data_IF_103305781747
#
_entry.id   IF_103305781747
#
_cell.length_a   1.000
_cell.length_b   1.000
_cell.length_c   1.000
_cell.angle_alpha   90.00
_cell.angle_beta   90.00
_cell.angle_gamma   90.00
#
_symmetry.space_group_name_H-M   'P 1'
#
loop_
_entity.id
_entity.type
_entity.pdbx_description
1 polymer ?
#
# COMPACT_ATOMS: atom_id res chain seq x y z
N UNK A 1 3.28 -16.34 -65.91
CA UNK A 1 3.27 -15.26 -66.49
C UNK A 1 4.81 -14.57 -66.11
N UNK A 2 5.60 -14.21 -66.87
CA UNK A 2 7.24 -13.67 -66.84
C UNK A 2 6.13 -11.76 -66.18
N UNK A 3 6.50 -11.63 -65.40
CA UNK A 3 6.10 -10.43 -65.07
C UNK A 3 6.72 -8.96 -65.70
N UNK A 4 6.65 -8.19 -66.56
CA UNK A 4 7.51 -7.48 -67.44
C UNK A 4 7.26 -6.19 -66.15
N UNK A 5 8.59 -5.71 -65.70
CA UNK A 5 8.42 -4.41 -64.67
C UNK A 5 8.91 -3.37 -65.32
N UNK A 6 8.39 -2.17 -64.93
CA UNK A 6 8.79 -1.03 -65.56
C UNK A 6 10.04 -0.44 -65.13
N UNK A 7 10.89 -0.05 -66.09
CA UNK A 7 12.49 0.69 -66.42
C UNK A 7 12.29 1.34 -64.35
N UNK A 8 13.20 1.06 -63.31
CA UNK A 8 13.60 1.61 -62.23
C UNK A 8 12.73 3.35 -62.25
N UNK A 9 13.59 3.95 -63.25
CA UNK A 9 12.88 5.21 -63.10
C UNK A 9 11.75 6.10 -63.60
N UNK A 10 11.34 5.18 -64.07
CA UNK A 10 9.88 5.19 -64.64
C UNK A 10 9.06 4.64 -63.47
N UNK A 11 8.96 3.92 -62.60
CA UNK A 11 9.02 3.27 -61.44
C UNK A 11 8.67 3.89 -60.42
N UNK A 12 10.17 4.49 -60.12
CA UNK A 12 10.01 5.17 -58.80
C UNK A 12 9.14 6.65 -59.37
N UNK A 13 9.17 7.10 -60.34
CA UNK A 13 8.89 8.87 -61.20
C UNK A 13 7.05 8.50 -61.02
N UNK A 14 6.67 7.53 -60.63
CA UNK A 14 4.86 7.46 -60.55
C UNK A 14 4.88 6.91 -59.06
N UNK A 15 5.90 6.51 -58.31
CA UNK A 15 5.64 6.46 -56.99
C UNK A 15 6.02 7.94 -56.14
N UNK A 16 6.62 8.78 -56.53
CA UNK A 16 7.01 10.01 -56.67
C UNK A 16 5.27 11.06 -56.74
N UNK A 17 5.28 10.52 -57.75
CA UNK A 17 3.47 10.93 -57.83
C UNK A 17 2.56 11.15 -56.52
N UNK A 18 2.22 9.78 -56.11
CA UNK A 18 1.81 9.08 -55.02
C UNK A 18 2.18 9.85 -53.92
N UNK A 19 2.96 10.94 -53.43
CA UNK A 19 3.46 11.38 -52.73
C UNK A 19 3.60 10.83 -51.02
N UNK A 20 3.90 9.28 -50.94
CA UNK A 20 4.34 8.88 -49.68
C UNK A 20 5.04 9.31 -49.31
N UNK A 21 4.83 9.32 -47.98
CA UNK A 21 6.14 10.21 -46.89
C UNK A 21 6.66 8.85 -46.11
N UNK A 22 6.12 7.65 -45.91
CA UNK A 22 6.67 6.52 -44.98
C UNK A 22 6.48 5.40 -45.93
N UNK A 23 7.65 4.23 -45.44
CA UNK A 23 7.46 2.96 -45.97
C UNK A 23 6.12 2.36 -45.84
N UNK A 24 5.15 2.51 -44.40
CA UNK A 24 4.31 2.04 -44.27
C UNK A 24 3.02 2.20 -44.92
N UNK A 25 3.02 4.23 -45.63
CA UNK A 25 2.28 4.23 -46.95
C UNK A 25 2.69 3.74 -47.84
N UNK A 26 3.58 3.46 -48.08
CA UNK A 26 3.72 2.17 -49.58
C UNK A 26 3.42 0.97 -49.06
N UNK A 27 3.92 0.28 -47.89
CA UNK A 27 3.51 -1.05 -47.87
C UNK A 27 1.60 -1.21 -47.63
N UNK A 28 1.43 -0.77 -47.44
CA UNK A 28 -0.37 -0.66 -47.41
C UNK A 28 -0.66 -0.22 -48.68
N UNK A 29 -0.20 0.40 -49.83
CA UNK A 29 -0.52 0.78 -50.99
C UNK A 29 -0.78 -0.27 -51.63
N UNK A 30 0.65 -0.57 -51.83
CA UNK A 30 1.22 -1.88 -52.36
C UNK A 30 0.58 -3.35 -51.84
N UNK A 31 -0.39 -3.34 -51.42
CA UNK A 31 -1.17 -4.50 -50.49
C UNK A 31 -2.40 -3.79 -50.67
N UNK A 32 -2.68 -2.82 -51.13
CA UNK A 32 -4.35 -1.96 -51.35
C UNK A 32 -5.21 -2.93 -52.74
N UNK A 33 -4.41 -3.79 -53.54
CA UNK A 33 -5.05 -3.84 -55.10
C UNK A 33 -4.69 -2.81 -55.90
N UNK A 34 -4.81 -1.42 -55.39
CA UNK A 34 -4.36 -0.34 -56.49
C UNK A 34 -3.04 -0.37 -56.81
N UNK A 35 -2.27 -0.98 -56.72
CA UNK A 35 -0.96 -1.17 -56.95
C UNK A 35 -0.76 -1.83 -58.44
N UNK A 36 -0.55 -1.05 -59.29
CA UNK A 36 -0.75 -1.80 -60.91
C UNK A 36 0.26 -2.39 -60.87
N UNK A 37 -0.08 -3.30 -62.20
CA UNK A 37 0.49 -4.88 -62.22
C UNK A 37 2.00 -4.82 -62.54
N UNK A 38 2.68 -3.61 -63.08
CA UNK A 38 3.71 -3.20 -63.58
C UNK A 38 4.78 -2.37 -62.66
N UNK A 39 4.50 -2.23 -61.28
CA UNK A 39 5.09 -1.74 -59.95
C UNK A 39 5.39 -2.77 -59.26
N UNK A 40 6.58 -2.86 -58.79
CA UNK A 40 6.88 -4.52 -58.14
C UNK A 40 6.58 -3.56 -56.67
N UNK A 41 6.31 -4.76 -55.76
CA UNK A 41 5.29 -4.78 -54.58
C UNK A 41 7.04 -4.48 -53.57
N UNK A 42 7.56 -5.38 -53.69
CA UNK A 42 9.23 -5.10 -53.69
C UNK A 42 10.31 -5.11 -54.30
N UNK A 43 10.52 -3.10 -54.74
CA UNK A 43 11.54 -2.49 -55.60
C UNK A 43 12.39 -2.78 -55.39
N UNK A 44 13.08 -3.27 -54.20
CA UNK A 44 14.61 -3.36 -54.24
C UNK A 44 14.98 -5.06 -54.26
N UNK A 45 14.33 -5.75 -54.13
CA UNK A 45 14.14 -7.04 -54.94
C UNK A 45 13.99 -7.35 -56.47
N UNK A 46 13.53 -6.68 -57.10
CA UNK A 46 13.39 -6.04 -58.92
C UNK A 46 14.39 -5.34 -59.05
N UNK A 47 14.91 -4.19 -58.33
CA UNK A 47 15.98 -3.53 -59.01
C UNK A 47 17.10 -3.40 -58.21
N UNK A 48 17.68 -4.57 -57.85
CA UNK A 48 18.58 -4.95 -57.01
C UNK A 48 19.89 -3.89 -57.77
N UNK A 49 19.98 -4.24 -59.03
CA UNK A 49 21.08 -3.23 -59.65
C UNK A 49 20.71 -1.56 -59.29
N UNK A 50 19.49 -0.95 -59.21
CA UNK A 50 19.37 0.38 -59.61
C UNK A 50 18.92 0.38 -58.68
N UNK A 51 18.53 0.05 -57.35
CA UNK A 51 18.21 0.48 -56.07
C UNK A 51 19.03 1.54 -54.87
N UNK A 52 18.29 2.51 -55.16
CA UNK A 52 18.82 3.35 -54.12
C UNK A 52 18.55 3.55 -52.80
N UNK A 53 17.66 2.92 -52.39
CA UNK A 53 17.21 2.96 -51.07
C UNK A 53 15.72 3.14 -51.47
N UNK A 54 14.77 3.12 -50.09
CA UNK A 54 13.14 3.69 -50.27
C UNK A 54 12.88 4.82 -50.12
N UNK A 55 13.85 5.81 -49.54
CA UNK A 55 13.48 7.29 -49.80
C UNK A 55 13.51 7.58 -51.12
N UNK A 56 14.39 7.45 -52.34
CA UNK A 56 14.72 7.39 -53.06
C UNK A 56 13.23 7.30 -53.91
N UNK A 57 13.34 5.94 -53.72
CA UNK A 57 11.74 4.75 -54.52
C UNK A 57 10.32 6.38 -53.91
N UNK A 58 10.25 6.45 -52.59
CA UNK A 58 9.28 7.36 -52.39
C UNK A 58 9.90 9.05 -52.78
N UNK A 59 10.79 9.38 -52.86
CA UNK A 59 10.39 10.48 -53.89
C UNK A 59 10.62 11.67 -52.12
N UNK A 60 10.74 10.73 -51.10
CA UNK A 60 11.12 11.75 -49.94
C UNK A 60 13.08 12.19 -49.78
N UNK A 61 13.38 13.39 -49.72
CA UNK A 61 14.31 14.05 -49.87
C UNK A 61 14.98 13.66 -48.38
N UNK A 62 15.53 12.71 -48.47
CA UNK A 62 16.74 12.26 -46.78
C UNK A 62 17.41 14.21 -46.29
N UNK A 63 16.62 14.44 -45.66
CA UNK A 63 17.52 15.73 -45.02
C UNK A 63 18.27 14.67 -43.79
N UNK A 64 19.40 14.63 -44.04
CA UNK A 64 19.96 13.50 -43.05
C UNK A 64 19.85 14.16 -41.54
N UNK A 65 19.75 13.18 -40.73
CA UNK A 65 19.18 13.67 -39.53
C UNK A 65 20.51 14.33 -39.05
N UNK A 66 21.15 14.81 -39.16
CA UNK A 66 22.40 15.82 -39.07
C UNK A 66 22.05 17.30 -39.18
N UNK A 67 21.36 17.33 -40.63
CA UNK A 67 20.89 18.48 -41.56
C UNK A 67 19.26 19.33 -41.15
N UNK A 68 18.59 18.19 -40.21
CA UNK A 68 17.27 18.34 -39.25
C UNK A 68 17.28 19.59 -38.58
N UNK A 69 16.59 21.34 -39.88
CA UNK A 69 15.93 22.17 -38.49
C UNK A 69 15.00 21.91 -37.87
N UNK A 70 15.37 21.78 -36.46
CA UNK A 70 13.50 21.71 -35.89
C UNK A 70 13.31 23.42 -35.67
N UNK A 71 11.76 23.63 -35.58
CA UNK A 71 11.46 24.39 -35.58
C UNK A 71 11.75 24.81 -33.55
N UNK A 72 11.84 26.18 -33.43
CA UNK A 72 11.76 26.76 -32.11
C UNK A 72 11.07 26.10 -30.70
N UNK A 73 11.86 26.32 -29.95
CA UNK A 73 10.81 25.37 -28.79
C UNK A 73 9.56 25.98 -28.60
N UNK A 74 9.11 27.19 -28.55
CA UNK A 74 7.78 27.64 -28.40
C UNK A 74 6.85 27.52 -29.20
N UNK A 75 7.49 27.37 -30.54
CA UNK A 75 6.47 27.12 -31.50
C UNK A 75 6.06 25.66 -31.64
N UNK A 76 7.32 24.87 -31.08
CA UNK A 76 6.88 23.55 -31.38
C UNK A 76 5.95 22.74 -30.27
N UNK A 77 6.41 23.84 -29.07
CA UNK A 77 5.21 23.19 -27.78
C UNK A 77 3.93 23.58 -28.02
N UNK A 78 3.84 24.56 -29.03
CA UNK A 78 1.93 25.18 -29.47
C UNK A 78 2.05 24.13 -30.44
N UNK A 79 2.46 23.24 -30.94
CA UNK A 79 1.68 22.40 -32.23
C UNK A 79 1.42 21.47 -30.96
N UNK A 80 2.20 20.70 -30.29
CA UNK A 80 2.31 19.95 -29.64
C UNK A 80 0.67 20.09 -28.59
N UNK A 81 0.59 20.99 -28.07
CA UNK A 81 -0.36 21.20 -27.07
C UNK A 81 -1.80 20.80 -27.89
N UNK A 82 -2.14 21.55 -29.20
CA UNK A 82 -3.55 21.15 -29.73
C UNK A 82 -3.42 19.83 -29.71
N UNK A 83 -2.36 18.56 -29.80
CA UNK A 83 -2.77 17.10 -30.23
C UNK A 83 -3.27 16.67 -28.49
N UNK A 84 -3.52 17.23 -27.36
CA UNK A 84 -4.17 17.20 -26.17
C UNK A 84 -3.61 15.78 -25.86
N UNK A 85 -2.22 15.18 -26.11
CA UNK A 85 -1.60 14.41 -25.22
C UNK A 85 -1.35 14.28 -23.53
N UNK A 86 -1.85 13.23 -23.08
CA UNK A 86 -2.12 13.18 -21.71
C UNK A 86 -0.66 13.26 -20.97
N UNK A 87 0.25 12.02 -21.72
CA UNK A 87 1.37 11.81 -21.10
C UNK A 87 2.47 11.61 -22.27
N UNK A 88 3.69 11.04 -21.42
CA UNK A 88 5.05 10.58 -22.27
C UNK A 88 4.44 9.31 -23.37
N UNK A 89 3.86 8.28 -22.69
CA UNK A 89 3.66 7.11 -23.38
C UNK A 89 2.20 7.97 -25.20
N UNK A 90 1.68 8.68 -24.64
CA UNK A 90 0.85 8.91 -25.94
C UNK A 90 1.82 9.84 -26.90
N UNK A 91 2.71 10.14 -26.24
CA UNK A 91 3.84 10.90 -27.26
C UNK A 91 4.75 10.58 -27.73
N UNK A 92 5.25 9.16 -27.25
CA UNK A 92 6.02 8.10 -27.82
C UNK A 92 4.83 7.47 -29.36
N UNK A 93 3.80 6.90 -28.75
CA UNK A 93 2.55 6.43 -29.76
C UNK A 93 2.54 7.46 -30.73
N UNK A 94 2.16 8.26 -30.84
CA UNK A 94 1.98 9.32 -31.71
C UNK A 94 3.01 9.45 -32.53
N UNK A 95 4.36 9.70 -32.32
CA UNK A 95 5.54 9.99 -33.42
C UNK A 95 5.98 8.51 -33.86
N UNK A 96 5.19 7.27 -33.54
CA UNK A 96 5.54 5.98 -33.56
C UNK A 96 4.43 5.86 -35.50
N UNK A 97 3.06 6.78 -35.15
CA UNK A 97 2.31 6.58 -36.21
C UNK A 97 2.98 7.40 -37.50
N UNK A 98 3.97 8.18 -37.44
CA UNK A 98 4.56 8.55 -38.29
C UNK A 98 3.49 10.54 -39.02
N UNK A 99 2.58 10.43 -38.25
CA UNK A 99 2.09 11.54 -38.20
C UNK A 99 2.77 12.83 -38.01
N UNK A 100 3.74 13.17 -37.44
CA UNK A 100 4.47 14.30 -36.47
C UNK A 100 4.92 15.13 -37.93
N UNK A 101 4.92 16.40 -37.73
CA UNK A 101 5.99 17.20 -38.93
C UNK A 101 7.01 16.42 -38.73
N UNK A 102 8.10 16.60 -39.78
CA UNK A 102 9.45 16.61 -39.93
C UNK A 102 10.21 17.17 -39.26
N UNK A 103 9.90 18.51 -38.83
CA UNK A 103 10.69 19.62 -37.98
C UNK A 103 10.08 19.46 -36.69
N UNK A 104 9.61 18.32 -35.87
CA UNK A 104 9.15 18.65 -34.45
C UNK A 104 10.15 17.42 -34.28
N UNK A 105 11.08 17.44 -33.30
CA UNK A 105 12.00 16.28 -32.85
C UNK A 105 10.60 14.87 -31.96
N UNK A 106 11.12 13.36 -32.28
CA UNK A 106 10.88 12.74 -31.40
C UNK A 106 11.49 12.71 -30.04
N UNK A 107 12.65 12.98 -29.88
CA UNK A 107 12.91 13.05 -28.36
C UNK A 107 12.88 15.01 -28.35
N UNK A 108 12.19 15.39 -27.89
CA UNK A 108 12.27 16.99 -27.71
C UNK A 108 12.76 17.32 -26.34
N UNK A 109 13.40 16.91 -25.41
CA UNK A 109 14.54 17.01 -24.64
C UNK A 109 16.21 17.06 -25.19
N UNK A 110 16.32 16.25 -25.98
CA UNK A 110 17.69 16.08 -26.65
C UNK A 110 18.02 17.34 -27.74
N UNK A 111 16.42 17.70 -28.44
CA UNK A 111 16.70 18.86 -29.47
C UNK A 111 16.98 19.89 -28.51
N UNK A 112 16.14 20.69 -27.60
CA UNK A 112 15.59 21.54 -26.90
C UNK A 112 16.13 21.79 -25.43
N UNK A 113 16.94 20.82 -24.89
CA UNK A 113 18.09 21.01 -23.82
C UNK A 113 18.33 22.22 -22.95
N UNK A 114 19.16 23.25 -24.10
CA UNK A 114 19.83 24.19 -23.87
C UNK A 114 19.24 25.56 -24.72
N UNK A 115 17.90 25.13 -25.34
CA UNK A 115 17.30 26.08 -25.89
C UNK A 115 15.89 26.32 -25.44
N UNK A 116 15.64 25.87 -24.01
CA UNK A 116 14.21 26.89 -23.11
C UNK A 116 13.52 25.67 -22.95
N UNK A 117 13.87 24.11 -22.87
CA UNK A 117 13.17 23.24 -22.59
C UNK A 117 12.82 22.94 -20.97
N UNK A 118 11.38 23.04 -20.66
CA UNK A 118 11.13 23.24 -19.29
C UNK A 118 10.37 21.74 -18.84
N UNK A 119 10.31 20.44 -19.51
CA UNK A 119 10.22 19.15 -19.06
C UNK A 119 8.50 19.01 -20.15
N UNK A 120 8.54 17.80 -19.79
CA UNK A 120 7.14 17.09 -21.04
C UNK A 120 5.78 17.61 -20.07
N UNK A 121 6.10 17.97 -19.37
CA UNK A 121 4.29 18.86 -18.98
C UNK A 121 4.22 20.12 -19.03
N UNK A 122 5.39 21.05 -19.76
CA UNK A 122 5.41 21.95 -20.46
C UNK A 122 5.54 21.59 -22.26
N UNK A 123 6.11 20.75 -22.48
CA UNK A 123 5.81 20.12 -23.82
C UNK A 123 4.46 19.49 -24.03
N UNK A 124 3.87 18.94 -23.39
CA UNK A 124 2.43 18.41 -23.76
C UNK A 124 1.36 19.12 -23.39
N UNK A 125 1.79 20.19 -22.84
CA UNK A 125 0.36 21.34 -22.01
C UNK A 125 -0.18 20.96 -21.41
N UNK A 126 0.24 19.99 -20.25
CA UNK A 126 -0.52 19.40 -19.31
C UNK A 126 -0.51 19.77 -18.24
N UNK A 127 0.50 21.09 -17.77
CA UNK A 127 1.38 21.52 -16.69
C UNK A 127 2.05 20.99 -15.86
N UNK A 128 2.40 20.00 -15.79
CA UNK A 128 3.18 18.54 -14.83
C UNK A 128 4.51 19.34 -15.05
N UNK A 129 4.49 19.59 -13.79
CA UNK A 129 6.25 19.96 -13.11
C UNK A 129 6.79 19.18 -12.88
N UNK A 130 8.43 19.14 -13.20
CA UNK A 130 9.49 18.06 -13.00
C UNK A 130 9.30 18.54 -11.57
N UNK A 131 9.40 16.72 -10.51
CA UNK A 131 9.47 16.94 -9.29
C UNK A 131 10.31 17.50 -8.98
N UNK A 132 11.64 17.88 -8.91
CA UNK A 132 12.83 18.87 -8.33
C UNK A 132 12.24 20.59 -8.61
N UNK A 133 11.22 20.76 -9.16
CA UNK A 133 10.91 22.06 -9.73
C UNK A 133 9.65 22.35 -8.50
N UNK A 134 8.54 21.62 -8.13
CA UNK A 134 7.40 21.45 -7.64
C UNK A 134 7.87 22.04 -5.86
N UNK A 135 7.48 23.47 -5.70
CA UNK A 135 7.15 23.81 -4.09
C UNK A 135 6.26 23.25 -3.81
N UNK A 136 6.60 21.85 -2.50
CA UNK A 136 5.32 21.24 -1.65
C UNK A 136 4.50 21.86 -0.69
N UNK A 137 3.64 21.71 -0.34
CA UNK A 137 2.97 22.17 1.15
C UNK A 137 3.55 22.47 1.84
N UNK A 138 4.11 22.95 3.05
CA UNK A 138 4.12 22.56 4.33
C UNK A 138 3.65 21.88 4.74
N UNK A 139 3.88 20.69 5.59
CA UNK A 139 3.98 19.40 6.13
C UNK A 139 3.03 19.54 6.89
N UNK A 140 2.22 20.79 7.93
CA UNK A 140 1.43 20.83 8.54
C UNK A 140 -0.13 21.21 7.48
N UNK A 141 0.21 21.85 6.98
CA UNK A 141 -1.02 21.98 5.76
C UNK A 141 -1.51 21.19 4.95
N UNK A 142 -0.29 20.34 4.48
CA UNK A 142 -0.61 19.27 3.56
C UNK A 142 -1.01 17.87 4.49
N UNK A 143 -0.94 17.97 5.80
CA UNK A 143 -1.90 16.90 6.28
C UNK A 143 -3.22 17.35 6.73
N UNK A 144 -3.00 18.19 7.44
CA UNK A 144 -4.77 18.69 7.14
C UNK A 144 -5.40 18.41 5.80
N UNK A 145 -4.82 18.73 4.52
CA UNK A 145 -5.54 18.29 3.81
C UNK A 145 -5.79 17.27 3.70
N UNK A 146 -4.64 16.11 3.95
CA UNK A 146 -4.95 14.50 3.95
C UNK A 146 -5.93 14.38 4.68
N UNK A 147 -5.80 14.46 6.07
CA UNK A 147 -6.78 13.97 7.01
C UNK A 147 -8.34 14.17 6.63
N UNK A 148 -8.54 15.59 5.86
CA UNK A 148 -9.85 15.58 5.04
C UNK A 148 -10.36 14.80 3.99
N UNK A 149 -9.78 13.68 3.56
CA UNK A 149 -9.48 12.82 2.24
C UNK A 149 -9.81 11.19 2.96
N UNK A 150 -10.14 11.32 4.17
CA UNK A 150 -10.80 9.86 5.55
C UNK A 150 -9.83 8.95 4.41
N UNK A 151 -9.05 8.63 4.22
CA UNK A 151 -8.33 7.55 3.45
C UNK A 151 -7.68 6.41 4.79
N UNK A 152 -8.44 5.19 4.44
CA UNK A 152 -7.86 4.21 5.47
C UNK A 152 -6.65 3.87 5.80
N UNK A 153 -5.73 3.70 4.37
CA UNK A 153 -4.37 2.93 4.42
C UNK A 153 -3.54 3.56 3.29
N UNK A 154 -2.10 2.79 3.26
CA UNK A 154 -1.37 3.25 2.13
C UNK A 154 -1.73 2.57 0.88
N UNK A 155 -2.36 1.71 0.18
CA UNK A 155 -3.19 1.38 -0.96
C UNK A 155 -4.18 2.47 -1.44
N UNK A 156 -4.99 2.64 -0.42
CA UNK A 156 -6.11 4.31 -0.56
C UNK A 156 -5.33 5.55 -0.57
N UNK A 157 -4.37 5.45 -0.30
CA UNK A 157 -3.54 6.56 -0.61
C UNK A 157 -2.65 6.20 -1.90
N UNK A 158 -2.16 5.38 -2.24
CA UNK A 158 -1.93 5.42 -3.73
C UNK A 158 -3.01 5.11 -4.89
N UNK A 159 -4.03 4.87 -4.42
CA UNK A 159 -4.82 4.80 -5.63
C UNK A 159 -5.28 6.20 -5.61
N UNK A 160 -5.66 7.29 -5.01
CA UNK A 160 -5.74 8.69 -4.98
C UNK A 160 -4.49 9.47 -5.56
N UNK A 161 -3.25 8.96 -5.24
CA UNK A 161 -2.13 9.62 -6.25
C UNK A 161 -2.14 9.65 -7.83
N UNK A 162 -2.46 8.37 -8.11
CA UNK A 162 -2.77 7.93 -9.39
C UNK A 162 -4.08 8.63 -10.02
N UNK A 163 -5.25 8.75 -9.48
CA UNK A 163 -6.73 9.43 -10.13
C UNK A 163 -6.84 10.84 -10.44
N UNK A 164 -5.29 11.36 -10.32
CA UNK A 164 -5.39 12.37 -10.73
C UNK A 164 -6.05 13.58 -9.89
N UNK A 165 -6.72 13.19 -9.17
CA UNK A 165 -7.18 14.49 -7.81
C UNK A 165 -5.99 14.80 -7.05
N UNK A 166 -5.28 14.01 -6.87
CA UNK A 166 -3.61 14.98 -6.06
C UNK A 166 -3.59 16.07 -6.50
N UNK A 167 -3.91 17.19 -5.69
CA UNK A 167 -3.06 18.40 -5.69
C UNK A 167 -1.12 18.13 -5.86
N UNK A 168 -0.93 19.23 -7.20
CA UNK A 168 0.63 19.08 -7.54
C UNK A 168 1.41 19.50 -6.20
N UNK A 169 0.85 20.24 -5.50
CA UNK A 169 2.00 20.70 -4.13
C UNK A 169 1.93 19.95 -2.84
N UNK A 170 1.12 18.33 -3.12
CA UNK A 170 1.05 17.54 -2.47
C UNK A 170 2.06 16.26 -3.07
N UNK A 171 3.32 15.81 -2.37
CA UNK A 171 4.18 14.93 -2.73
C UNK A 171 3.23 13.35 -2.60
N UNK A 172 3.59 12.76 -3.79
CA UNK A 172 2.63 11.02 -3.68
C UNK A 172 4.02 10.39 -2.89
N UNK A 173 4.79 10.93 -2.50
CA UNK A 173 6.24 10.35 -1.61
C UNK A 173 6.10 11.27 -0.14
N UNK A 174 5.38 11.40 0.60
CA UNK A 174 5.28 12.25 1.74
C UNK A 174 6.29 11.96 2.53
N UNK A 175 7.14 10.50 2.79
CA UNK A 175 8.25 10.24 3.63
C UNK A 175 9.58 10.62 3.19
N UNK A 176 9.52 11.17 1.13
CA UNK A 176 11.07 11.36 0.97
C UNK A 176 10.77 12.71 1.35
N UNK A 177 9.70 13.87 1.02
CA UNK A 177 9.78 14.94 1.02
C UNK A 177 9.61 15.63 2.27
N UNK A 178 8.93 15.06 3.03
CA UNK A 178 8.83 15.24 4.65
C UNK A 178 9.81 14.52 5.59
N UNK A 179 11.16 14.19 5.67
CA UNK A 179 11.61 13.49 5.76
C UNK A 179 12.18 13.64 7.61
N UNK A 180 12.11 14.80 8.04
CA UNK A 180 12.19 15.44 9.60
C UNK A 180 10.83 15.50 10.35
N UNK A 181 9.68 15.58 9.42
CA UNK A 181 8.37 15.71 10.15
C UNK A 181 7.30 14.45 10.23
N UNK A 182 7.68 13.34 8.90
CA UNK A 182 7.91 12.17 8.91
C UNK A 182 7.63 10.86 10.27
N UNK A 183 6.34 10.90 10.71
CA UNK A 183 6.13 9.21 11.54
C UNK A 183 5.59 8.65 11.17
N UNK A 184 5.12 8.10 10.72
CA UNK A 184 4.07 7.16 9.66
C UNK A 184 3.29 7.60 8.62
N UNK A 185 2.36 6.51 7.95
CA UNK A 185 1.69 6.70 7.28
C UNK A 185 0.34 7.11 7.60
N UNK A 186 0.27 6.34 8.76
CA UNK A 186 -0.81 6.51 9.89
C UNK A 186 -0.94 8.33 10.42
N UNK A 187 0.10 8.57 10.68
CA UNK A 187 0.12 10.17 11.02
C UNK A 187 -0.13 11.37 10.09
N UNK A 188 0.25 10.48 8.58
CA UNK A 188 -0.29 11.17 7.31
C UNK A 188 -1.45 11.45 6.99
N UNK A 189 -1.97 9.69 6.87
CA UNK A 189 -3.70 9.51 6.27
C UNK A 189 -4.55 9.96 7.86
N UNK A 190 -4.24 10.17 8.81
CA UNK A 190 -4.89 10.76 10.40
C UNK A 190 -5.75 9.56 10.84
N UNK A 191 -5.22 8.20 10.18
CA UNK A 191 -5.79 6.91 11.04
C UNK A 191 -4.85 6.78 12.50
N UNK A 192 -3.67 7.33 12.80
CA UNK A 192 -3.11 6.72 14.13
C UNK A 192 -2.47 5.48 13.79
N UNK A 193 -2.78 4.65 12.84
CA UNK A 193 -2.12 3.74 12.77
C UNK A 193 -0.05 3.37 13.04
N UNK A 194 0.14 3.00 13.77
CA UNK A 194 1.30 3.00 14.03
C UNK A 194 1.98 1.55 13.39
N UNK A 195 2.76 1.08 12.77
CA UNK A 195 3.62 -0.07 12.28
C UNK A 195 3.75 -0.60 13.52
N UNK A 196 3.67 -1.89 13.07
CA UNK A 196 3.67 -3.31 14.39
C UNK A 196 5.22 -3.18 15.17
N UNK A 197 6.01 -3.21 14.15
CA UNK A 197 7.82 -3.23 14.62
C UNK A 197 7.68 -2.31 15.63
N UNK A 198 7.39 -0.96 15.58
CA UNK A 198 7.44 0.36 16.22
C UNK A 198 7.04 0.38 17.58
N UNK A 199 5.95 -0.08 17.77
CA UNK A 199 4.54 0.28 18.38
C UNK A 199 5.14 -0.13 20.58
N UNK A 200 5.45 1.19 20.99
CA UNK A 200 6.10 0.85 22.34
C UNK A 200 4.66 0.10 23.49
N UNK A 201 4.48 -0.53 23.91
CA UNK A 201 3.05 -1.25 24.51
C UNK A 201 3.46 -0.83 26.06
N UNK A 202 2.65 -0.91 26.64
CA UNK A 202 2.06 -0.44 28.03
C UNK A 202 2.52 -1.60 29.00
N UNK A 203 3.39 -1.45 29.85
CA UNK A 203 3.31 -2.56 31.16
C UNK A 203 1.95 -3.55 31.04
N UNK A 204 1.82 -4.29 31.44
CA UNK A 204 0.61 -5.45 31.68
C UNK A 204 -0.82 -4.85 32.76
N UNK A 205 0.26 -4.03 33.81
CA UNK A 205 -0.25 -3.43 34.99
C UNK A 205 -0.94 -2.47 34.62
N UNK A 206 -0.05 -1.01 33.88
CA UNK A 206 -0.74 -0.12 33.14
C UNK A 206 -1.70 -0.15 32.01
N UNK A 207 -1.75 -0.91 31.20
CA UNK A 207 -2.52 -1.40 30.23
C UNK A 207 -3.83 -1.98 30.91
N UNK A 208 -3.78 -2.52 32.20
CA UNK A 208 -4.88 -3.20 32.95
C UNK A 208 -5.21 -2.07 33.87
N UNK A 209 -4.96 -1.32 34.53
CA UNK A 209 -5.62 -0.32 34.87
C UNK A 209 -6.64 0.58 34.00
N UNK A 210 -6.10 0.41 32.54
CA UNK A 210 -7.01 1.55 31.35
C UNK A 210 -8.12 0.56 30.93
N UNK A 211 -7.79 -0.58 30.47
CA UNK A 211 -8.76 -1.90 30.45
C UNK A 211 -10.34 -1.91 31.34
N UNK A 212 -9.75 -2.42 32.71
CA UNK A 212 -10.71 -2.15 33.85
C UNK A 212 -11.25 -0.91 33.77
N UNK A 213 -11.36 0.29 33.07
CA UNK A 213 -12.26 1.71 33.27
C UNK A 213 -13.31 1.45 31.63
N UNK A 214 -13.07 0.71 30.99
CA UNK A 214 -13.66 0.06 29.81
C UNK A 214 -15.14 -1.02 30.54
N UNK A 215 -14.79 -1.33 31.10
CA UNK A 215 -16.04 -2.25 31.79
C UNK A 215 -16.28 -3.01 30.47
N UNK A 216 -15.29 -3.88 30.12
CA UNK A 216 -15.36 -4.65 28.74
C UNK A 216 -16.05 -6.30 29.49
N UNK A 217 -16.86 -7.01 29.00
CA UNK A 217 -17.05 -8.36 29.01
C UNK A 217 -16.93 -9.23 28.57
N UNK A 218 -15.48 -9.72 28.22
CA UNK A 218 -14.83 -10.92 27.94
C UNK A 218 -14.08 -10.27 26.44
N UNK A 219 -13.28 -11.14 26.41
CA UNK A 219 -12.93 -10.90 24.78
C UNK A 219 -13.50 -11.09 23.58
N UNK A 220 -14.29 -11.02 23.61
CA UNK A 220 -15.62 -10.94 22.49
C UNK A 220 -15.61 -9.26 22.22
N UNK A 221 -15.83 -8.55 23.90
CA UNK A 221 -16.09 -7.50 23.54
C UNK A 221 -14.93 -6.34 23.21
N UNK A 222 -13.77 -6.94 24.03
CA UNK A 222 -12.52 -6.89 23.77
C UNK A 222 -12.29 -6.29 22.27
N UNK A 223 -12.65 -7.62 21.20
CA UNK A 223 -12.47 -7.69 20.26
C UNK A 223 -13.33 -6.29 19.23
N UNK A 224 -14.38 -6.39 19.77
CA UNK A 224 -15.26 -5.66 19.25
C UNK A 224 -14.79 -3.93 19.72
N UNK A 225 -14.29 -3.83 21.14
CA UNK A 225 -13.94 -2.28 21.04
C UNK A 225 -12.57 -2.05 20.20
N UNK A 226 -11.75 -3.03 20.01
CA UNK A 226 -10.37 -3.06 19.16
C UNK A 226 -11.02 -2.44 17.62
N UNK A 227 -11.79 -2.94 17.21
CA UNK A 227 -12.87 -2.43 15.72
C UNK A 227 -12.84 -1.69 15.63
N UNK A 228 -13.24 -0.73 16.73
CA UNK A 228 -14.00 0.28 17.37
C UNK A 228 -13.22 1.52 16.49
N UNK A 229 -11.56 1.49 17.03
CA UNK A 229 -10.84 2.49 16.24
C UNK A 229 -10.22 3.14 17.65
N UNK A 230 -11.14 3.04 18.82
CA UNK A 230 -10.68 4.00 20.07
C UNK A 230 -9.76 3.37 20.80
N UNK A 231 -8.80 2.34 20.19
CA UNK A 231 -7.68 1.52 21.03
C UNK A 231 -6.92 2.42 20.83
N UNK A 232 -5.86 2.75 21.87
CA UNK A 232 -5.03 3.43 22.21
C UNK A 232 -3.51 3.01 21.49
N UNK A 233 -2.86 4.09 20.88
CA UNK A 233 -1.64 2.76 20.08
C UNK A 233 -0.95 2.28 20.77
N UNK A 234 -0.83 2.60 22.62
CA UNK A 234 0.41 2.01 23.32
C UNK A 234 -0.39 0.40 24.11
N UNK A 235 -1.43 0.36 23.63
CA UNK A 235 -2.38 -0.89 23.97
C UNK A 235 -2.37 -1.70 23.00
N UNK A 236 -1.65 -3.26 23.57
CA UNK A 236 -2.39 -4.30 22.03
C UNK A 236 -3.13 -4.46 21.66
N UNK A 237 -3.36 -4.40 20.61
CA UNK A 237 -5.01 -5.60 20.08
C UNK A 237 -4.83 -6.54 20.70
N UNK A 238 -4.34 -7.45 20.86
CA UNK A 238 -3.91 -9.14 21.05
C UNK A 238 -2.72 -9.16 22.22
N UNK A 239 -3.90 -8.78 23.41
CA UNK A 239 -2.64 -8.60 24.85
C UNK A 239 -2.47 -9.71 25.16
N UNK A 240 -3.16 -10.86 25.50
CA UNK A 240 -2.74 -12.58 25.58
C UNK A 240 -1.82 -12.56 24.52
N UNK A 241 -1.28 -12.50 23.36
CA UNK A 241 0.12 -12.83 22.82
C UNK A 241 1.60 -11.82 23.24
N UNK A 242 1.12 -10.70 23.38
CA UNK A 242 2.20 -9.87 23.40
C UNK A 242 2.29 -9.87 25.21
N UNK A 243 1.73 -9.99 25.90
CA UNK A 243 1.70 -10.31 27.44
C UNK A 243 2.41 -11.78 28.00
N UNK A 244 1.78 -12.23 27.15
CA UNK A 244 2.19 -14.02 27.32
C UNK A 244 4.00 -13.78 26.96
N UNK A 245 4.10 -13.66 25.89
CA UNK A 245 5.67 -13.23 25.40
C UNK A 245 6.52 -12.57 26.61
N UNK A 246 6.20 -11.57 26.95
CA UNK A 246 6.57 -11.22 28.33
C UNK A 246 6.83 -11.97 29.36
N UNK A 247 6.10 -13.19 29.61
CA UNK A 247 6.20 -13.74 31.22
C UNK A 247 4.31 -13.06 31.67
N UNK A 248 3.98 -12.41 31.28
CA UNK A 248 3.32 -11.25 32.53
C UNK A 248 2.12 -11.26 32.17
N UNK A 249 1.29 -12.36 31.49
CA UNK A 249 -0.04 -12.50 30.97
C UNK A 249 -0.65 -13.53 32.24
N UNK A 250 -1.17 -13.06 32.66
CA UNK A 250 -2.58 -14.15 33.60
C UNK A 250 -3.80 -14.51 32.87
N UNK A 251 -4.81 -13.61 32.60
CA UNK A 251 -5.90 -14.45 31.58
C UNK A 251 -6.50 -13.33 31.54
N UNK A 252 -7.59 -13.26 30.40
CA UNK A 252 -8.53 -12.34 30.28
C UNK A 252 -9.63 -11.88 31.11
N UNK A 253 -9.67 -12.70 32.21
CA UNK A 253 -10.30 -12.21 33.85
C UNK A 253 -9.53 -11.20 34.05
N UNK A 254 -8.43 -11.29 34.21
CA UNK A 254 -7.47 -10.32 35.01
C UNK A 254 -7.47 -9.26 34.17
N UNK A 255 -7.09 -8.95 32.77
CA UNK A 255 -6.82 -8.15 32.61
C UNK A 255 -8.10 -7.33 31.96
N UNK A 256 -9.22 -7.80 31.90
CA UNK A 256 -10.68 -6.84 31.82
C UNK A 256 -11.63 -6.58 32.57
N UNK A 257 -10.60 -6.93 34.18
CA UNK A 257 -11.42 -7.24 35.49
C UNK A 257 -12.53 -7.21 35.55
N UNK A 258 -12.97 -8.52 34.80
CA UNK A 258 -14.26 -9.44 35.41
C UNK A 258 -13.88 -10.43 36.40
N UNK A 259 -12.81 -10.87 37.04
CA UNK A 259 -12.09 -11.37 37.39
C UNK A 259 -12.28 -12.82 37.42
N UNK A 260 -13.32 -13.61 36.18
CA UNK A 260 -13.46 -14.60 35.69
C UNK A 260 -11.80 -15.47 35.32
N UNK A 261 -11.38 -16.19 36.39
CA UNK A 261 -9.98 -16.69 36.41
C UNK A 261 -10.52 -17.85 36.57
N UNK A 262 -9.93 -19.37 35.78
CA UNK A 262 -10.16 -20.54 35.57
C UNK A 262 -9.73 -20.91 37.00
N UNK A 263 -10.63 -22.15 37.93
CA UNK A 263 -10.49 -22.66 38.70
C UNK A 263 -9.07 -23.25 39.05
N UNK A 264 -8.12 -23.68 37.53
CA UNK A 264 -6.93 -24.35 37.40
C UNK A 264 -5.94 -23.31 38.30
N UNK A 265 -6.20 -21.92 37.20
CA UNK A 265 -5.07 -21.04 37.53
C UNK A 265 -5.58 -20.09 39.02
N UNK A 266 -6.70 -20.30 39.64
CA UNK A 266 -6.66 -19.55 41.30
C UNK A 266 -6.14 -20.94 42.16
N UNK A 267 -5.80 -22.03 41.75
CA UNK A 267 -5.69 -23.25 42.31
C UNK A 267 -3.93 -23.54 42.75
N UNK A 268 -3.50 -22.86 41.76
CA UNK A 268 -1.76 -22.47 41.90
C UNK A 268 -1.43 -21.57 43.18
N UNK A 269 -2.37 -20.31 43.36
CA UNK A 269 -2.38 -19.49 44.76
C UNK A 269 -2.74 -20.01 46.25
N UNK A 270 -3.72 -21.00 45.96
CA UNK A 270 -4.40 -21.27 47.20
C UNK A 270 -3.10 -22.01 47.86
N UNK A 271 -3.35 -22.17 49.39
CA UNK A 271 -2.90 -22.81 49.87
C UNK A 271 -2.50 -24.50 49.93
N UNK A 272 -1.07 -25.03 49.98
CA UNK A 272 -1.20 -26.86 50.02
C UNK A 272 -2.40 -27.32 51.26
N UNK A 273 -2.99 -28.50 50.84
CA UNK A 273 -3.38 -29.39 51.49
C UNK A 273 -3.29 -29.51 53.24
N UNK A 274 -2.09 -29.28 53.47
CA UNK A 274 -1.37 -29.52 54.76
C UNK A 274 -1.66 -28.17 55.53
N UNK A 275 -0.95 -27.07 54.61
CA UNK A 275 -1.21 -25.72 55.24
C UNK A 275 -2.65 -25.12 55.32
N UNK A 276 -3.48 -25.06 54.49
CA UNK A 276 -5.16 -24.80 54.40
C UNK A 276 -6.05 -25.93 55.68
N UNK A 277 -5.57 -26.90 56.14
CA UNK A 277 -6.19 -28.27 56.88
C UNK A 277 -6.65 -27.30 58.39
N UNK A 278 -5.32 -26.70 59.20
CA UNK A 278 -5.76 -25.66 60.35
C UNK A 278 -6.62 -24.92 60.38
N UNK A 279 -6.74 -23.66 59.14
CA UNK A 279 -7.13 -22.61 58.60
C UNK A 279 -8.53 -23.26 58.15
N UNK A 280 -8.90 -24.27 57.74
CA UNK A 280 -10.50 -24.87 57.44
C UNK A 280 -10.88 -25.33 58.64
N UNK A 281 -10.15 -25.46 59.70
CA UNK A 281 -10.85 -26.31 60.79
C UNK A 281 -11.14 -24.98 61.88
N UNK A 282 -10.69 -23.98 61.57
CA UNK A 282 -10.88 -22.90 62.36
C UNK A 282 -12.22 -22.21 61.54
N UNK A 283 -11.48 -21.77 60.47
CA UNK A 283 -13.29 -21.57 59.88
C UNK A 283 -14.53 -22.15 60.19
N UNK A 284 -14.47 -24.08 59.81
CA UNK A 284 -15.67 -24.73 60.54
C UNK A 284 -16.12 -24.81 62.04
N UNK A 285 -15.32 -24.41 62.29
CA UNK A 285 -15.72 -24.23 64.03
C UNK A 285 -16.43 -22.31 64.69
N UNK A 286 -15.64 -21.28 63.67
CA UNK A 286 -15.89 -20.25 64.04
C UNK A 286 -17.71 -19.93 63.31
N UNK A 287 -17.65 -20.44 62.27
CA UNK A 287 -18.82 -20.30 61.77
C UNK A 287 -20.30 -21.12 61.26
N UNK A 288 -19.91 -22.51 62.58
CA UNK A 288 -20.72 -23.42 62.61
C UNK A 288 -20.93 -24.21 61.09
N UNK A 289 -20.11 -24.12 60.84
CA UNK A 289 -20.12 -25.42 59.26
C UNK A 289 -20.26 -26.60 59.76
N UNK A 290 -21.53 -27.56 59.27
CA UNK A 290 -21.22 -28.61 59.61
C UNK A 290 -20.80 -29.71 58.61
N UNK A 291 -21.17 -29.54 57.08
CA UNK A 291 -21.22 -30.07 55.77
C UNK A 291 -20.62 -29.54 54.60
N UNK A 292 -20.20 -29.92 53.62
CA UNK A 292 -19.93 -28.86 51.88
C UNK A 292 -21.27 -28.18 51.30
N UNK A 293 -22.41 -28.52 51.76
CA UNK A 293 -23.47 -27.54 51.66
C UNK A 293 -23.32 -26.83 52.34
N UNK A 294 -23.62 -26.13 53.57
CA UNK A 294 -22.88 -25.32 54.24
C UNK A 294 -21.67 -24.19 54.00
N UNK A 295 -20.62 -25.23 54.10
CA UNK A 295 -19.67 -24.54 52.90
C UNK A 295 -19.50 -23.71 51.53
N UNK A 296 -20.69 -24.16 51.00
CA UNK A 296 -21.00 -23.65 49.25
C UNK A 296 -21.59 -22.12 49.89
N UNK A 297 -22.69 -22.12 50.92
CA UNK A 297 -23.53 -21.35 50.95
C UNK A 297 -22.21 -19.99 51.78
N UNK A 298 -21.74 -20.73 52.51
CA UNK A 298 -20.24 -19.75 53.35
C UNK A 298 -19.22 -19.31 52.11
N UNK A 299 -18.99 -20.14 51.37
CA UNK A 299 -18.13 -19.71 49.93
C UNK A 299 -18.58 -18.81 48.95
N UNK A 300 -19.99 -18.39 49.15
CA UNK A 300 -20.72 -17.90 48.47
C UNK A 300 -20.57 -16.05 48.39
N UNK A 301 -21.18 -16.45 50.30
CA UNK A 301 -20.88 -14.75 50.68
C UNK A 301 -20.07 -14.30 51.63
N UNK A 302 -18.69 -15.10 51.60
CA UNK A 302 -17.27 -14.51 52.04
C UNK A 302 -15.88 -14.91 51.44
N UNK A 303 -16.37 -14.46 49.74
CA UNK A 303 -15.57 -14.91 48.84
C UNK A 303 -13.85 -14.14 48.98
N UNK A 304 -14.35 -12.84 49.41
CA UNK A 304 -13.09 -11.97 49.77
C UNK A 304 -12.18 -12.43 50.94
N UNK A 305 -12.65 -12.90 51.74
CA UNK A 305 -11.91 -14.00 52.98
C UNK A 305 -11.41 -14.97 52.83
N UNK A 306 -12.09 -15.69 51.38
CA UNK A 306 -11.39 -16.60 50.75
C UNK A 306 -10.16 -16.55 49.85
N UNK A 307 -10.30 -15.90 49.33
CA UNK A 307 -9.62 -15.23 48.26
C UNK A 307 -7.72 -14.50 49.32
N UNK A 308 -8.17 -14.25 50.45
CA UNK A 308 -7.50 -13.48 51.49
C UNK A 308 -6.86 -14.31 52.10
N UNK A 309 -7.39 -15.38 52.38
CA UNK A 309 -6.82 -16.60 53.08
C UNK A 309 -6.07 -17.63 52.37
N UNK A 310 -6.41 -17.46 51.01
CA UNK A 310 -5.87 -18.16 49.81
C UNK A 310 -6.70 -19.60 49.74
N UNK A 311 -8.20 -19.81 50.29
CA UNK A 311 -8.61 -20.91 50.26
C UNK A 311 -9.77 -21.15 49.22
N UNK A 312 -9.77 -22.32 48.74
CA UNK A 312 -10.58 -22.48 47.77
C UNK A 312 -12.26 -22.91 48.36
N UNK A 313 -12.87 -22.41 47.33
CA UNK A 313 -14.34 -21.81 47.60
C UNK A 313 -14.89 -23.37 47.13
N UNK A 314 -14.54 -24.05 46.19
CA UNK A 314 -14.50 -25.63 45.84
C UNK A 314 -13.86 -26.67 46.47
N UNK A 315 -14.14 -26.96 47.69
CA UNK A 315 -13.06 -27.46 47.89
C UNK A 315 -12.52 -28.74 47.74
N UNK A 316 -13.35 -29.72 47.35
CA UNK A 316 -13.95 -31.01 46.78
C UNK A 316 -12.82 -31.36 45.49
N UNK A 317 -13.01 -30.31 44.76
CA UNK A 317 -12.46 -30.05 43.04
C UNK A 317 -11.04 -29.89 43.75
N UNK A 318 -10.77 -28.96 44.12
CA UNK A 318 -9.44 -28.09 44.41
C UNK A 318 -8.96 -29.33 45.13
N UNK A 319 -8.81 -29.90 46.34
CA UNK A 319 -8.09 -30.71 47.01
C UNK A 319 -8.61 -32.26 46.92
N UNK A 320 -9.10 -32.43 45.77
CA UNK A 320 -9.13 -33.93 45.46
C UNK A 320 -8.00 -34.61 45.17
N UNK A 321 -8.28 -36.12 45.60
CA UNK A 321 -7.04 -37.20 46.02
C UNK A 321 -6.08 -37.14 44.96
N UNK A 322 -6.19 -36.92 43.71
CA UNK A 322 -5.38 -36.76 42.15
C UNK A 322 -5.26 -35.42 41.92
N UNK A 323 -5.47 -34.71 42.98
CA UNK A 323 -5.04 -32.87 43.22
C UNK A 323 -3.20 -32.64 43.94
N UNK A 324 -4.19 -33.47 45.09
CA UNK A 324 -3.45 -33.66 46.06
C UNK A 324 -1.46 -34.92 46.06
N UNK A 325 -2.46 -35.53 45.30
CA UNK A 325 -1.15 -36.50 44.39
C UNK A 325 -0.10 -35.82 43.60
N UNK A 326 -0.75 -34.69 43.31
CA UNK A 326 -0.20 -33.97 42.13
C UNK A 326 1.07 -33.02 42.57
N UNK A 327 0.51 -32.36 44.13
CA UNK A 327 1.19 -31.40 44.55
C UNK A 327 2.18 -32.41 46.10
N UNK A 328 2.43 -33.18 45.83
CA UNK A 328 3.03 -34.02 46.77
C UNK A 328 4.24 -34.75 45.79
N UNK A 329 4.37 -34.57 44.42
CA UNK A 329 5.04 -35.27 43.00
C UNK A 329 5.71 -33.75 42.67
N UNK A 330 5.60 -32.57 42.95
CA UNK A 330 6.35 -31.67 42.61
C UNK A 330 7.06 -31.18 44.27
N UNK A 331 7.51 -31.71 44.72
CA UNK A 331 8.57 -31.33 46.07
C UNK A 331 9.34 -32.88 45.51
#
# INVERSE_FOLDING_TARGET
>A
MKTNWLPYTEARSFVHKLKFKTVTQWLIYSKSGKRPFNIPSSPRRTYKKEWKGMSDWLGTEIIQTQKRVYRKYDDARKFVHKLELINRDAWIEYCKLGNKPDDIPNNPWNTYKNSGWKGMGDWLGTGTLATRDIEFWPFKKARIFVHKLELTGSEDWKKYCKSGNKPEKIPSAPWNTYKKEWKSIGDWLGTGTIASQKRKYLTYDNAKKFVHKLHLSGSTAWRKYVKSGKLPDNIPSNPNNTYQKQGTWISWGDFLGTNNISVTIKSKSFLSPKKAKPVLKKLFKEYDIKNLSDWKKFAKTHGKLLEELRIPSYLLTTYSKKNVIKWEKQK
#
